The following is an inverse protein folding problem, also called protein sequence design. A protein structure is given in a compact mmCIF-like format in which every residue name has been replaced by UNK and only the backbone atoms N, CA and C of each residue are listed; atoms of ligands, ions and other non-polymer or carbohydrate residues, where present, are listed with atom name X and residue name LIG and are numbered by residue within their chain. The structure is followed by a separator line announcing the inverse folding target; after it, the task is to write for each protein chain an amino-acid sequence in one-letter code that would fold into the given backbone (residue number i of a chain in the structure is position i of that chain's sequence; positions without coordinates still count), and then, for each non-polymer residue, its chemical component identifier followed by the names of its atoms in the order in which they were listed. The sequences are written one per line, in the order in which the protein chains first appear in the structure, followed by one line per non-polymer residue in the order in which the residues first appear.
data_IF_109309938664
#
_entry.id   IF_109309938664
#
_cell.length_a   1.000
_cell.length_b   1.000
_cell.length_c   1.000
_cell.angle_alpha   90.00
_cell.angle_beta   90.00
_cell.angle_gamma   90.00
#
_symmetry.space_group_name_H-M   'P 1'
#
loop_
_entity.id
_entity.type
_entity.pdbx_description
1 polymer ?
#
# COMPACT_ATOMS: atom_id res chain seq x y z
N UNK A 1 -37.01 40.73 24.17
CA UNK A 1 -37.69 40.14 22.78
C UNK A 1 -36.09 40.60 21.65
N UNK A 2 -35.52 41.59 21.79
CA UNK A 2 -34.62 41.69 20.63
C UNK A 2 -33.23 40.81 20.21
N UNK A 3 -33.23 40.49 21.56
CA UNK A 3 -31.72 39.39 21.88
C UNK A 3 -32.34 38.04 21.85
N UNK A 4 -33.77 37.54 21.81
CA UNK A 4 -33.87 36.08 21.46
C UNK A 4 -33.97 35.68 19.75
N UNK A 5 -34.45 36.72 19.41
CA UNK A 5 -34.64 36.61 18.36
C UNK A 5 -33.21 36.04 17.09
N UNK A 6 -32.20 37.18 17.43
CA UNK A 6 -30.87 36.71 17.09
C UNK A 6 -30.30 35.49 16.98
N UNK A 7 -30.11 34.72 18.65
CA UNK A 7 -29.94 33.49 19.12
C UNK A 7 -30.45 32.39 18.27
N UNK A 8 -31.61 32.44 17.39
CA UNK A 8 -32.31 31.25 17.22
C UNK A 8 -31.97 31.67 15.35
N UNK A 9 -31.80 32.48 14.83
CA UNK A 9 -31.37 32.38 13.13
C UNK A 9 -29.65 32.32 12.83
N UNK A 10 -28.97 32.18 14.31
CA UNK A 10 -27.76 31.54 14.22
C UNK A 10 -27.67 30.02 14.36
N UNK A 11 -28.83 29.98 14.80
CA UNK A 11 -28.77 28.17 15.52
C UNK A 11 -29.58 27.64 14.22
N UNK A 12 -29.84 27.97 13.04
CA UNK A 12 -30.84 27.29 12.18
C UNK A 12 -29.52 27.31 10.75
N UNK A 13 -28.65 28.42 10.73
CA UNK A 13 -27.59 27.82 9.86
C UNK A 13 -26.29 26.98 10.29
N UNK A 14 -26.06 26.77 11.44
CA UNK A 14 -25.45 25.50 11.92
C UNK A 14 -26.01 23.82 11.28
N UNK A 15 -27.33 23.81 11.42
CA UNK A 15 -27.78 22.64 11.18
C UNK A 15 -28.10 22.48 9.58
N UNK A 16 -28.10 23.89 8.81
CA UNK A 16 -28.27 22.99 7.54
C UNK A 16 -27.08 23.03 6.86
N UNK A 17 -25.99 22.88 7.30
CA UNK A 17 -24.58 21.92 6.70
C UNK A 17 -24.23 21.12 6.47
N UNK A 18 -25.31 20.00 6.93
CA UNK A 18 -25.56 18.30 6.69
C UNK A 18 -26.29 18.78 5.24
N UNK A 19 -25.61 18.85 4.12
CA UNK A 19 -26.14 18.37 2.52
C UNK A 19 -25.59 17.10 2.52
N UNK A 20 -26.27 15.94 2.95
CA UNK A 20 -25.88 14.55 2.84
C UNK A 20 -25.23 14.50 1.38
N UNK A 21 -23.99 14.82 1.18
CA UNK A 21 -23.43 13.95 -0.25
C UNK A 21 -24.14 13.11 -0.27
N UNK A 22 -24.97 12.80 -1.39
CA UNK A 22 -25.69 11.52 -2.22
C UNK A 22 -24.09 10.60 -2.83
N UNK A 23 -23.08 10.08 -1.55
CA UNK A 23 -22.20 9.01 -2.12
C UNK A 23 -22.74 8.42 -3.34
N UNK A 24 -22.10 9.11 -4.33
CA UNK A 24 -22.16 8.68 -6.06
C UNK A 24 -21.46 6.94 -5.76
N UNK A 25 -22.43 6.24 -5.95
CA UNK A 25 -22.66 5.09 -6.38
C UNK A 25 -22.78 4.34 -7.81
N UNK A 26 -22.36 3.28 -7.91
CA UNK A 26 -22.18 2.84 -9.49
C UNK A 26 -23.13 2.05 -9.82
N UNK A 27 -23.84 1.91 -10.50
CA UNK A 27 -24.60 1.52 -11.54
C UNK A 27 -24.73 -0.02 -11.71
N UNK A 28 -23.53 -0.60 -12.15
CA UNK A 28 -22.66 -1.90 -11.94
C UNK A 28 -21.41 -2.23 -11.66
N UNK A 29 -21.28 -3.48 -11.07
CA UNK A 29 -20.00 -3.93 -10.76
C UNK A 29 -19.76 -5.26 -11.45
N UNK A 30 -18.56 -5.34 -12.12
CA UNK A 30 -18.03 -6.39 -12.19
C UNK A 30 -16.34 -6.87 -11.96
N UNK A 31 -16.26 -8.26 -11.22
CA UNK A 31 -15.05 -9.07 -10.52
C UNK A 31 -14.81 -10.01 -11.60
N UNK A 32 -14.06 -9.58 -12.59
CA UNK A 32 -12.94 -10.77 -13.23
C UNK A 32 -11.80 -11.64 -13.13
N UNK A 33 -12.00 -12.92 -12.69
CA UNK A 33 -10.79 -13.81 -12.40
C UNK A 33 -9.29 -13.30 -12.66
N UNK A 34 -8.47 -12.91 -12.45
CA UNK A 34 -7.44 -12.56 -13.10
C UNK A 34 -6.56 -13.70 -13.03
N UNK A 35 -5.58 -14.27 -13.68
CA UNK A 35 -4.59 -15.53 -13.43
C UNK A 35 -3.91 -15.26 -12.06
N UNK A 36 -4.07 -15.88 -10.90
CA UNK A 36 -3.06 -15.87 -9.95
C UNK A 36 -1.75 -16.27 -10.12
N UNK A 37 -0.96 -16.86 -11.13
CA UNK A 37 0.00 -17.02 -11.10
C UNK A 37 0.63 -15.58 -11.62
N UNK A 38 0.02 -15.29 -12.77
CA UNK A 38 0.46 -14.10 -13.41
C UNK A 38 0.75 -12.84 -12.50
N UNK A 39 -0.66 -12.81 -11.09
CA UNK A 39 -0.12 -11.86 -10.25
C UNK A 39 0.77 -12.65 -9.85
N UNK A 40 1.36 -13.45 -8.65
CA UNK A 40 2.35 -13.90 -7.85
C UNK A 40 3.55 -13.24 -8.73
N UNK A 41 3.60 -13.48 -10.05
CA UNK A 41 4.76 -13.11 -10.64
C UNK A 41 5.29 -11.12 -10.52
N UNK A 42 4.20 -10.98 -10.74
CA UNK A 42 4.04 -9.02 -10.82
C UNK A 42 4.22 -8.77 -9.17
N UNK A 43 3.84 -9.08 -8.44
CA UNK A 43 4.12 -9.21 -6.69
C UNK A 43 5.54 -9.40 -6.27
N UNK A 44 5.95 -10.53 -6.98
CA UNK A 44 7.43 -11.18 -6.62
C UNK A 44 8.68 -10.27 -7.13
N UNK A 45 8.26 -9.57 -8.49
CA UNK A 45 9.15 -8.95 -9.02
C UNK A 45 9.33 -7.36 -8.26
N UNK A 46 8.00 -7.06 -7.95
CA UNK A 46 8.12 -5.85 -6.70
C UNK A 46 9.10 -6.11 -5.34
N UNK A 47 7.88 -6.93 -4.87
CA UNK A 47 8.89 -7.43 -3.45
C UNK A 47 10.13 -8.35 -3.06
N UNK A 48 11.13 -8.36 -4.32
CA UNK A 48 12.25 -8.90 -4.17
C UNK A 48 12.86 -7.61 -4.39
N UNK A 49 12.87 -6.73 -4.55
CA UNK A 49 13.39 -5.15 -4.22
C UNK A 49 13.33 -4.57 -2.65
N UNK A 50 12.34 -5.21 -2.42
CA UNK A 50 12.25 -4.92 -1.11
C UNK A 50 12.80 -5.57 -0.19
N UNK A 51 12.65 -7.08 -0.16
CA UNK A 51 14.10 -7.48 0.47
C UNK A 51 15.21 -7.46 0.49
N UNK A 52 15.57 -7.30 -0.85
CA UNK A 52 17.55 -6.58 -1.42
C UNK A 52 17.41 -5.84 -0.34
N UNK A 53 16.58 -4.74 -0.43
CA UNK A 53 16.85 -3.52 0.41
C UNK A 53 17.14 -3.52 2.08
N UNK A 54 15.84 -4.70 2.37
CA UNK A 54 15.86 -4.81 3.60
C UNK A 54 16.85 -5.99 4.72
N UNK A 55 17.26 -6.77 3.63
CA UNK A 55 18.35 -7.61 4.42
C UNK A 55 19.92 -6.87 4.22
N UNK A 56 20.54 -5.62 3.75
CA UNK A 56 21.08 -4.96 3.90
C UNK A 56 21.15 -4.25 5.78
N UNK A 57 22.51 -4.28 5.58
CA UNK A 57 22.87 -3.53 7.30
C UNK A 57 22.75 -2.07 6.80
N UNK A 58 23.30 -1.70 5.85
CA UNK A 58 23.62 -0.16 5.52
C UNK A 58 23.63 -0.23 3.51
N UNK A 59 23.73 1.07 3.45
CA UNK A 59 23.17 1.52 2.37
C UNK A 59 24.53 2.91 1.77
N UNK A 60 25.41 2.68 0.84
CA UNK A 60 25.89 4.02 0.47
C UNK A 60 25.21 4.90 -0.38
N UNK A 61 25.25 6.27 -0.62
CA UNK A 61 24.80 7.17 -1.11
C UNK A 61 24.16 7.06 -2.63
N UNK A 62 25.34 6.15 -3.60
CA UNK A 62 25.34 5.57 -4.56
C UNK A 62 24.08 4.01 -4.40
N UNK A 63 24.19 3.32 -3.82
CA UNK A 63 23.37 2.74 -3.43
C UNK A 63 21.67 2.87 -3.30
N UNK A 64 21.61 4.18 -2.40
CA UNK A 64 20.57 4.17 -2.09
C UNK A 64 19.59 4.96 -3.49
N UNK A 65 20.63 5.89 -4.33
CA UNK A 65 20.39 6.91 -5.61
C UNK A 65 20.01 5.48 -6.40
N UNK A 66 20.46 4.38 -6.35
CA UNK A 66 19.96 3.02 -7.48
C UNK A 66 18.72 2.44 -7.37
N UNK A 67 18.24 2.73 -5.64
CA UNK A 67 17.55 2.29 -5.44
C UNK A 67 16.09 2.92 -5.69
N UNK A 68 16.25 4.28 -5.18
CA UNK A 68 15.90 5.38 -5.17
C UNK A 68 15.25 5.07 -6.73
N UNK A 69 15.59 5.14 -7.68
CA UNK A 69 15.07 4.70 -8.74
C UNK A 69 14.62 3.42 -9.44
N UNK A 70 15.11 2.22 -8.69
CA UNK A 70 14.37 1.27 -9.39
C UNK A 70 12.94 0.93 -8.23
N UNK A 71 13.16 1.81 -7.18
CA UNK A 71 11.53 2.03 -6.59
C UNK A 71 10.67 2.63 -7.29
N UNK A 72 11.19 3.62 -7.63
CA UNK A 72 10.26 4.53 -8.66
C UNK A 72 9.32 4.29 -9.91
N UNK A 73 10.64 3.26 -10.35
CA UNK A 73 10.03 2.33 -11.59
C UNK A 73 8.94 1.68 -10.91
N UNK A 74 9.46 0.72 -9.86
CA UNK A 74 8.51 -0.18 -9.70
C UNK A 74 7.12 0.04 -8.80
N UNK A 75 7.22 1.26 -8.35
CA UNK A 75 6.01 1.55 -6.97
C UNK A 75 5.85 3.05 -7.37
N UNK A 76 6.44 3.54 -8.65
CA UNK A 76 5.84 4.93 -8.49
C UNK A 76 5.91 6.16 -8.05
N UNK A 77 4.98 7.25 -7.73
CA UNK A 77 4.48 7.67 -6.26
C UNK A 77 4.70 7.43 -4.95
N UNK A 78 4.66 5.98 -4.87
CA UNK A 78 4.67 5.49 -3.66
C UNK A 78 6.04 4.64 -3.56
N UNK A 79 6.98 5.01 -4.17
CA UNK A 79 7.95 4.56 -3.76
C UNK A 79 9.18 4.95 -2.59
N UNK A 80 9.20 6.36 -2.38
CA UNK A 80 9.71 6.79 -0.89
C UNK A 80 8.96 6.40 0.39
N UNK A 81 7.51 5.71 0.29
CA UNK A 81 7.15 5.48 1.31
C UNK A 81 7.64 4.18 1.35
N UNK A 82 8.18 2.89 0.89
CA UNK A 82 8.46 2.09 0.73
C UNK A 82 10.17 2.39 1.28
N UNK A 83 10.96 3.06 0.52
CA UNK A 83 12.54 3.14 1.23
C UNK A 83 12.38 3.87 2.72
N UNK A 84 11.20 5.17 3.33
CA UNK A 84 11.05 5.28 4.56
C UNK A 84 10.89 3.98 5.34
N UNK A 85 10.63 3.09 4.98
CA UNK A 85 10.42 1.86 5.87
C UNK A 85 11.78 1.38 6.36
N UNK A 86 12.79 1.82 5.73
CA UNK A 86 14.04 1.20 6.26
C UNK A 86 14.99 2.01 6.14
N UNK A 87 14.77 2.86 5.90
CA UNK A 87 16.32 4.11 5.93
C UNK A 87 15.39 5.43 6.34
N UNK A 88 16.16 6.22 7.21
CA UNK A 88 15.68 7.28 7.60
C UNK A 88 16.88 8.51 7.52
N UNK A 89 16.56 9.29 6.35
CA UNK A 89 17.96 10.31 6.24
C UNK A 89 17.48 10.91 6.63
N UNK A 90 19.22 11.69 7.32
CA UNK A 90 19.34 12.84 8.26
C UNK A 90 19.05 12.25 9.56
N UNK A 91 19.58 10.81 9.76
CA UNK A 91 19.45 10.60 11.03
C UNK A 91 20.57 10.67 11.50
N UNK A 92 20.86 10.08 13.22
CA UNK A 92 22.22 9.64 13.59
C UNK A 92 23.05 8.65 13.28
N UNK A 93 22.08 7.69 12.30
CA UNK A 93 22.62 6.66 11.59
C UNK A 93 23.25 6.75 10.21
N UNK A 94 23.49 8.32 9.84
CA UNK A 94 24.19 9.08 8.45
C UNK A 94 25.76 8.51 8.86
N UNK A 95 26.49 8.41 8.56
CA UNK A 95 27.78 8.27 8.66
C UNK A 95 28.71 8.88 6.99
N UNK A 96 29.90 8.98 7.30
CA UNK A 96 30.70 9.27 6.06
C UNK A 96 30.53 8.08 5.05
N UNK A 97 30.30 7.22 5.09
CA UNK A 97 30.42 5.72 4.69
C UNK A 97 28.79 5.11 4.08
N UNK A 98 27.65 6.01 4.55
CA UNK A 98 26.25 5.37 4.17
C UNK A 98 25.23 5.63 5.54
N UNK A 99 24.24 5.04 5.35
CA UNK A 99 23.58 5.02 6.46
C UNK A 99 22.55 3.74 6.96
N UNK A 100 22.53 3.46 8.18
CA UNK A 100 22.26 2.23 8.84
C UNK A 100 20.41 2.05 8.29
N UNK A 101 20.54 0.90 7.84
CA UNK A 101 18.76 0.76 7.79
C UNK A 101 18.07 0.20 8.88
N UNK A 102 16.98 0.43 9.08
CA UNK A 102 15.77 -0.47 10.34
C UNK A 102 15.76 -1.81 9.99
N UNK A 103 15.92 -2.18 10.78
CA UNK A 103 16.18 -3.75 11.07
C UNK A 103 14.80 -4.14 11.79
N UNK A 104 14.39 -3.29 12.58
CA UNK A 104 13.02 -3.75 13.50
C UNK A 104 12.13 -3.56 12.82
N UNK A 105 11.75 -4.25 11.74
CA UNK A 105 10.64 -4.13 10.61
C UNK A 105 10.87 -5.67 10.22
N UNK A 106 9.45 -5.85 10.18
CA UNK A 106 8.74 -7.22 8.94
C UNK A 106 7.83 -6.52 7.93
N UNK A 107 8.51 -6.82 7.05
CA UNK A 107 7.61 -6.71 5.81
C UNK A 107 7.05 -8.40 5.09
N UNK A 108 6.07 -8.44 5.54
CA UNK A 108 5.78 -9.63 4.69
C UNK A 108 5.62 -9.69 3.65
N UNK A 109 6.21 -10.98 2.86
CA UNK A 109 6.21 -11.07 1.11
C UNK A 109 6.10 -11.97 0.83
N UNK A 110 5.88 -12.44 -0.27
CA UNK A 110 5.48 -13.78 -0.94
C UNK A 110 6.77 -15.19 -0.95
N UNK A 111 7.47 -14.48 -0.23
CA UNK A 111 8.73 -15.11 -0.57
C UNK A 111 8.90 -15.47 1.21
N UNK A 112 8.15 -15.22 1.57
CA UNK A 112 7.63 -15.94 3.64
C UNK A 112 7.02 -16.87 3.47
N UNK A 113 7.49 -17.76 4.06
CA UNK A 113 6.51 -18.60 4.47
C UNK A 113 5.18 -18.95 5.11
N UNK A 114 4.22 -18.78 4.56
CA UNK A 114 2.61 -19.09 4.78
C UNK A 114 2.34 -17.52 4.24
N UNK A 115 2.89 -16.74 3.63
CA UNK A 115 2.47 -15.54 3.34
C UNK A 115 2.19 -15.75 1.08
N UNK A 116 0.90 -15.68 1.02
CA UNK A 116 0.28 -15.90 -0.39
C UNK A 116 -0.21 -15.16 -1.26
N UNK A 117 -0.57 -15.33 -2.42
CA UNK A 117 -0.93 -14.43 -3.25
C UNK A 117 -3.04 -15.37 -2.93
N UNK A 118 -3.93 -14.84 -2.40
CA UNK A 118 -4.86 -15.74 -2.11
C UNK A 118 -6.36 -15.03 -3.02
N UNK A 119 -6.21 -13.88 -3.97
CA UNK A 119 -7.01 -13.39 -4.53
C UNK A 119 -6.19 -12.74 -5.54
N UNK A 120 -6.55 -12.05 -7.15
CA UNK A 120 -7.06 -11.88 -8.09
C UNK A 120 -8.09 -11.27 -8.69
N UNK A 121 -8.30 -9.96 -8.72
CA UNK A 121 -9.18 -9.96 -9.83
C UNK A 121 -9.28 -8.25 -10.50
N UNK A 122 -10.16 -8.45 -11.41
CA UNK A 122 -10.09 -7.33 -12.17
C UNK A 122 -11.29 -6.23 -11.76
N UNK A 123 -11.74 -5.19 -10.61
CA UNK A 123 -12.95 -4.77 -10.72
C UNK A 123 -13.14 -3.28 -11.78
N UNK A 124 -14.17 -4.18 -12.06
CA UNK A 124 -14.66 -2.88 -12.90
C UNK A 124 -15.93 -1.74 -12.28
N UNK A 125 -16.00 -1.08 -12.26
CA UNK A 125 -17.62 -0.39 -11.72
C UNK A 125 -17.78 0.83 -12.54
N UNK A 126 -19.23 0.71 -12.69
CA UNK A 126 -19.38 1.88 -13.99
C UNK A 126 -20.81 2.48 -13.22
N UNK A 127 -21.12 3.76 -13.56
CA UNK A 127 -21.59 5.11 -13.29
C UNK A 127 -22.40 5.75 -14.21
N UNK A 128 -23.36 6.67 -13.48
CA UNK A 128 -24.23 7.43 -14.64
C UNK A 128 -23.69 8.55 -15.65
N UNK A 129 -22.18 8.43 -14.81
CA UNK A 129 -21.43 9.28 -15.79
C UNK A 129 -20.38 8.76 -16.28
N UNK A 130 -19.87 8.33 -16.97
CA UNK A 130 -18.59 7.50 -17.53
C UNK A 130 -17.51 7.80 -17.29
N UNK A 131 -17.40 9.32 -16.80
CA UNK A 131 -15.98 10.13 -16.38
C UNK A 131 -15.42 9.39 -14.75
N UNK A 132 -16.46 8.67 -14.24
CA UNK A 132 -15.98 7.98 -12.66
C UNK A 132 -16.03 6.25 -12.84
N UNK A 133 -15.90 5.72 -14.24
CA UNK A 133 -16.19 4.62 -14.76
C UNK A 133 -14.38 4.02 -14.11
N UNK A 134 -14.19 3.17 -13.22
CA UNK A 134 -13.34 2.64 -12.71
C UNK A 134 -12.85 1.00 -13.31
N UNK A 135 -11.62 1.02 -13.46
CA UNK A 135 -11.11 -0.38 -13.98
C UNK A 135 -9.85 -0.49 -12.93
N UNK A 136 -9.75 -1.40 -12.13
CA UNK A 136 -8.52 -1.89 -11.37
C UNK A 136 -8.27 -3.27 -11.15
N UNK A 137 -7.33 -3.27 -11.42
CA UNK A 137 -6.37 -5.00 -10.75
C UNK A 137 -6.38 -4.82 -9.75
N UNK A 138 -6.88 -5.69 -8.51
CA UNK A 138 -6.96 -5.80 -7.20
C UNK A 138 -6.20 -7.58 -6.78
N UNK A 139 -4.72 -7.11 -6.07
CA UNK A 139 -4.22 -8.54 -6.02
C UNK A 139 -3.84 -8.38 -4.48
N UNK A 140 -4.64 -9.45 -3.88
CA UNK A 140 -4.69 -9.91 -2.49
C UNK A 140 -3.84 -10.79 -1.93
N UNK A 141 -3.28 -10.39 -0.62
CA UNK A 141 -1.99 -11.16 0.02
C UNK A 141 -2.75 -11.24 1.27
N UNK A 142 -2.28 -13.04 1.50
CA UNK A 142 -2.71 -12.77 3.05
C UNK A 142 -1.85 -13.70 3.76
N UNK A 143 -1.69 -13.65 5.26
CA UNK A 143 -0.99 -14.53 5.98
C UNK A 143 -1.87 -15.83 6.33
N UNK A 144 -1.24 -17.61 5.86
CA UNK A 144 -2.01 -18.88 5.66
C UNK A 144 -1.39 -19.65 7.03
N UNK A 145 -0.49 -19.12 7.82
CA UNK A 145 0.30 -19.83 8.70
C UNK A 145 -0.52 -19.66 9.83
N UNK A 146 -0.03 -20.15 11.14
CA UNK A 146 -0.23 -20.48 12.21
C UNK A 146 0.63 -19.09 13.65
N UNK A 147 0.99 -18.57 13.15
CA UNK A 147 2.14 -17.49 13.74
C UNK A 147 0.41 -16.60 14.72
N UNK A 148 0.33 -16.30 16.38
CA UNK A 148 -0.57 -15.48 16.30
C UNK A 148 0.06 -13.71 16.27
N UNK A 149 1.02 -13.68 16.06
CA UNK A 149 1.17 -11.97 15.48
C UNK A 149 0.80 -11.57 14.22
N UNK A 150 1.16 -12.81 13.43
CA UNK A 150 0.34 -12.02 12.05
C UNK A 150 -1.08 -12.84 11.67
N UNK A 151 -2.19 -12.98 12.84
CA UNK A 151 -3.51 -13.51 12.92
C UNK A 151 -4.37 -12.65 11.70
N UNK A 152 -4.48 -12.78 10.78
CA UNK A 152 -5.65 -12.02 9.65
C UNK A 152 -5.01 -10.76 9.40
N UNK A 153 -3.44 -11.09 8.79
CA UNK A 153 -2.66 -9.65 8.45
C UNK A 153 -2.90 -10.40 7.35
N UNK A 154 -3.35 -8.89 6.06
CA UNK A 154 -3.69 -9.19 5.28
C UNK A 154 -3.15 -7.82 4.17
N UNK A 155 -2.63 -7.51 3.21
CA UNK A 155 -2.34 -6.31 1.91
C UNK A 155 -3.36 -6.83 1.25
N UNK A 156 -3.68 -5.41 -0.29
CA UNK A 156 -4.10 -5.62 -1.01
C UNK A 156 -2.97 -4.50 -1.99
N UNK A 157 -2.64 -4.74 -3.11
CA UNK A 157 -2.16 -4.09 -3.90
C UNK A 157 -3.44 -4.02 -5.02
N UNK A 158 -3.15 -2.31 -5.26
CA UNK A 158 -4.46 -2.04 -6.68
C UNK A 158 -3.56 -0.91 -7.55
N UNK A 159 -3.96 -1.35 -8.60
CA UNK A 159 -3.22 -1.27 -9.90
C UNK A 159 -4.65 -0.39 -10.59
N UNK A 160 -4.23 0.44 -11.36
CA UNK A 160 -4.83 1.43 -12.05
C UNK A 160 -4.24 0.47 -13.83
N UNK A 161 -4.86 0.93 -14.53
CA UNK A 161 -4.50 0.51 -16.36
C UNK A 161 -3.29 1.44 -17.00
N UNK A 162 -2.27 1.79 -17.13
CA UNK A 162 -1.60 2.90 -18.25
C UNK A 162 -2.43 2.64 -19.76
N UNK A 163 -1.99 3.58 -20.26
CA UNK A 163 -2.00 3.83 -21.59
C UNK A 163 -1.83 3.40 -22.37
N UNK A 164 -0.60 2.47 -22.34
CA UNK A 164 -0.01 1.05 -23.24
C UNK A 164 -0.83 0.15 -22.39
N UNK A 165 -1.77 -0.29 -21.17
CA UNK A 165 -1.96 -1.24 -21.06
C UNK A 165 -1.31 -2.39 -20.22
N UNK A 166 -0.40 -1.50 -19.61
CA UNK A 166 -0.09 -2.36 -18.60
C UNK A 166 0.00 -1.86 -17.09
N UNK A 167 0.33 -2.83 -15.73
CA UNK A 167 -0.56 -2.37 -14.92
C UNK A 167 0.17 -1.36 -14.15
N UNK A 168 -0.02 -0.41 -13.15
CA UNK A 168 1.02 0.43 -12.58
C UNK A 168 0.28 0.43 -11.14
N UNK A 169 0.67 0.52 -10.25
CA UNK A 169 0.70 0.81 -8.59
C UNK A 169 -0.37 1.97 -8.35
N UNK A 170 -1.83 1.76 -8.44
CA UNK A 170 -2.64 2.95 -7.61
C UNK A 170 -2.65 3.46 -6.10
N UNK A 171 -2.56 2.63 -5.14
CA UNK A 171 -2.69 2.29 -4.13
C UNK A 171 -2.16 0.83 -3.40
N UNK A 172 -2.58 1.01 -1.50
CA UNK A 172 -2.19 -0.43 -1.23
C UNK A 172 -3.53 -0.05 -0.06
N UNK A 173 -3.85 -1.30 0.46
CA UNK A 173 -4.93 -1.24 1.39
C UNK A 173 -4.48 -2.52 2.63
N UNK A 174 -5.14 -2.49 3.75
CA UNK A 174 -4.33 -3.38 4.72
C UNK A 174 -3.18 -2.88 6.00
N UNK A 175 -2.13 -3.89 5.51
CA UNK A 175 -1.37 -3.55 6.45
C UNK A 175 -0.35 -4.12 5.85
N UNK A 176 0.81 -2.90 6.10
CA UNK A 176 1.56 -3.31 5.17
C UNK A 176 3.24 -3.26 5.67
N UNK A 177 3.30 -3.52 7.13
CA UNK A 177 4.60 -3.99 8.00
C UNK A 177 4.03 -4.07 9.39
N UNK A 178 4.89 -4.77 10.17
CA UNK A 178 5.18 -4.76 11.73
C UNK A 178 6.63 -4.29 12.31
N UNK A 179 6.28 -3.40 13.16
CA UNK A 179 7.25 -2.48 13.48
C UNK A 179 7.45 -2.81 15.39
N UNK A 180 9.27 -3.07 15.75
CA UNK A 180 9.65 -3.44 16.43
C UNK A 180 10.62 -4.26 16.79
N UNK A 181 11.16 -4.29 18.40
CA UNK A 181 12.33 -4.99 18.48
C UNK A 181 12.56 -6.46 18.65
N UNK A 182 10.66 -7.02 18.39
CA UNK A 182 10.45 -8.62 18.03
C UNK A 182 10.30 -9.13 16.60
N UNK A 183 10.51 -7.97 15.94
CA UNK A 183 10.20 -8.05 14.64
C UNK A 183 11.55 -7.54 13.32
N UNK A 184 11.71 -8.66 12.86
CA UNK A 184 12.69 -8.11 11.24
C UNK A 184 12.06 -8.92 10.07
N UNK A 185 13.28 -8.59 8.89
CA UNK A 185 12.76 -9.32 7.70
C UNK A 185 12.96 -10.81 8.10
N UNK A 186 13.59 -11.19 8.92
CA UNK A 186 14.04 -12.75 9.56
C UNK A 186 12.68 -13.30 10.50
N UNK A 187 11.79 -12.98 10.97
CA UNK A 187 10.68 -13.11 11.66
C UNK A 187 9.84 -14.52 11.04
N UNK A 188 9.76 -14.54 9.78
CA UNK A 188 9.22 -15.65 9.21
C UNK A 188 10.64 -15.94 8.09
N UNK A 189 10.25 -17.42 8.27
CA UNK A 189 11.44 -18.25 7.82
C UNK A 189 10.90 -17.91 6.45
N UNK A 190 12.15 -17.79 5.15
CA UNK A 190 12.11 -17.79 3.74
C UNK A 190 11.60 -19.18 2.90
N UNK A 191 10.75 -19.37 2.38
CA UNK A 191 10.63 -20.14 1.01
C UNK A 191 11.49 -20.95 0.08
#
# INVERSE_FOLDING_TARGET
MRQLVFLLIFTTVILTGCATSEEIKPIMEENIDFDINTATEMIKEKEELIIELAMKETVTKKEYDEYEEAFTEQFGQHAQSFLEMFIILGSENETETGTYLIQETLYPTVFHKGIAITDAVIYKSYYENEFFNETRLMIKQEYTGDDNELEGWKREYVFDESEDGDWEIHAFSGEMNFVGDDFSMQYLEFE
#
